data_IF_453294479315
#
_entry.id   IF_453294479315
#
_cell.length_a   1.000
_cell.length_b   1.000
_cell.length_c   1.000
_cell.angle_alpha   90.00
_cell.angle_beta   90.00
_cell.angle_gamma   90.00
#
_symmetry.space_group_name_H-M   'P 1'
#
loop_
_entity.id
_entity.type
_entity.pdbx_description
1 polymer ?
#
# COMPACT_ATOMS: atom_id res chain seq x y z
N UNK A 1 -19.56 -10.25 -10.67
CA UNK A 1 -18.64 -9.39 -10.75
C UNK A 1 -17.94 -9.73 -10.11
N UNK A 2 -16.30 -9.56 -9.90
CA UNK A 2 -15.27 -10.24 -9.08
C UNK A 2 -15.59 -9.26 -7.50
N UNK A 3 -15.33 -10.79 -6.89
CA UNK A 3 -15.30 -10.49 -5.15
C UNK A 3 -14.26 -9.59 -4.74
N UNK A 4 -14.53 -8.36 -4.48
CA UNK A 4 -13.64 -7.75 -3.51
C UNK A 4 -13.67 -7.25 -2.10
N UNK A 5 -12.35 -7.85 -1.45
CA UNK A 5 -12.36 -8.05 0.00
C UNK A 5 -12.07 -6.95 0.68
N UNK A 6 -12.55 -6.65 1.99
CA UNK A 6 -11.73 -5.34 2.60
C UNK A 6 -9.89 -5.76 3.07
N UNK A 7 -9.19 -4.73 3.33
CA UNK A 7 -7.88 -5.55 3.96
C UNK A 7 -7.56 -6.26 4.90
N UNK A 8 -8.92 -6.14 5.84
CA UNK A 8 -8.97 -7.14 6.66
C UNK A 8 -9.41 -8.35 6.71
N UNK A 9 -9.89 -9.29 5.60
CA UNK A 9 -10.24 -9.83 5.52
C UNK A 9 -8.98 -10.82 5.22
N UNK A 10 -7.79 -10.39 5.26
CA UNK A 10 -6.32 -11.37 5.09
C UNK A 10 -5.96 -11.09 6.12
N UNK A 11 -5.02 -12.28 6.58
CA UNK A 11 -4.20 -12.43 7.80
C UNK A 11 -3.24 -13.60 7.25
N UNK A 12 -1.83 -13.74 8.11
CA UNK A 12 -0.84 -14.45 8.42
C UNK A 12 -1.42 -15.75 9.32
N UNK A 13 -2.43 -15.12 10.24
CA UNK A 13 -2.58 -15.65 11.65
C UNK A 13 -4.38 -15.93 11.11
N UNK A 14 -4.98 -16.95 10.87
CA UNK A 14 -6.28 -16.66 10.81
C UNK A 14 -6.89 -17.08 12.39
N UNK A 15 -6.34 -16.93 13.12
CA UNK A 15 -6.89 -16.66 14.81
C UNK A 15 -6.97 -14.94 15.00
N UNK A 16 -6.43 -14.47 14.45
CA UNK A 16 -6.85 -12.76 14.70
C UNK A 16 -7.91 -12.46 13.92
N UNK A 17 -8.52 -13.34 13.29
CA UNK A 17 -9.87 -12.52 12.66
C UNK A 17 -10.87 -12.46 13.54
N UNK A 18 -10.56 -13.01 14.56
CA UNK A 18 -11.62 -12.80 15.64
C UNK A 18 -11.72 -11.45 16.89
N UNK A 19 -10.40 -11.00 16.23
CA UNK A 19 -9.88 -9.69 16.98
C UNK A 19 -10.25 -8.11 16.01
N UNK A 20 -10.38 -7.19 16.11
CA UNK A 20 -10.77 -6.28 16.30
C UNK A 20 -9.29 -5.82 14.98
N UNK A 21 -9.71 -5.25 13.93
CA UNK A 21 -8.61 -4.69 12.67
C UNK A 21 -8.36 -3.83 13.60
N UNK A 22 -6.35 -3.03 13.44
CA UNK A 22 -5.67 -2.49 13.76
C UNK A 22 -6.02 -1.03 12.44
N UNK A 23 -5.72 0.39 12.65
CA UNK A 23 -5.68 1.18 12.27
C UNK A 23 -4.32 1.63 11.60
N UNK A 24 -3.98 2.04 10.52
CA UNK A 24 -2.75 1.58 10.25
C UNK A 24 -2.26 2.96 8.67
N UNK A 25 -1.09 4.27 9.41
CA UNK A 25 -0.61 5.07 8.49
C UNK A 25 -0.27 4.59 7.48
N UNK A 26 -0.41 4.63 6.04
CA UNK A 26 0.34 4.15 5.06
C UNK A 26 1.68 5.17 4.55
N UNK A 27 1.37 6.11 4.61
CA UNK A 27 2.38 7.42 4.58
C UNK A 27 2.27 8.03 6.14
N UNK A 28 3.92 7.99 6.74
CA UNK A 28 4.50 8.23 8.09
C UNK A 28 5.61 8.97 8.15
N UNK A 29 6.14 10.08 9.13
CA UNK A 29 7.02 10.53 9.18
C UNK A 29 8.35 10.02 9.91
N UNK A 30 7.55 9.73 10.79
CA UNK A 30 8.97 8.58 11.28
C UNK A 30 9.68 7.20 11.18
N UNK A 31 10.92 6.93 12.07
CA UNK A 31 12.09 5.85 11.61
C UNK A 31 12.24 5.32 10.33
N UNK A 32 11.68 5.49 9.53
CA UNK A 32 11.81 4.99 8.41
C UNK A 32 10.68 6.11 7.07
N UNK A 33 10.17 7.26 7.44
CA UNK A 33 9.42 7.34 6.76
C UNK A 33 9.31 8.45 5.83
N UNK A 34 8.64 9.35 5.62
CA UNK A 34 8.84 10.58 4.93
C UNK A 34 9.32 11.98 5.16
N UNK A 35 10.79 11.90 5.14
CA UNK A 35 11.22 13.30 5.38
C UNK A 35 11.24 14.55 4.65
N UNK A 36 11.46 15.50 5.18
CA UNK A 36 10.28 16.79 4.63
C UNK A 36 10.96 17.00 3.11
N UNK A 37 11.90 16.57 2.91
CA UNK A 37 12.45 16.95 1.21
C UNK A 37 11.80 15.67 0.62
N UNK A 38 11.20 14.49 1.11
CA UNK A 38 10.53 13.44 0.37
C UNK A 38 9.07 14.25 0.29
N UNK A 39 8.50 14.56 1.73
CA UNK A 39 7.60 15.12 1.64
C UNK A 39 7.41 16.64 0.63
N UNK A 40 8.16 17.45 0.56
CA UNK A 40 7.76 18.30 -0.54
C UNK A 40 7.94 17.75 -1.57
N UNK A 41 8.91 17.01 -2.22
CA UNK A 41 8.66 16.34 -3.13
C UNK A 41 7.09 16.05 -3.46
N UNK A 42 6.83 15.28 -2.86
CA UNK A 42 5.35 14.30 -3.13
C UNK A 42 4.45 15.10 -3.22
N UNK A 43 4.45 16.22 -2.49
CA UNK A 43 3.13 17.41 -2.65
C UNK A 43 3.73 17.95 -4.44
N UNK A 44 4.84 18.41 -4.72
CA UNK A 44 5.02 18.93 -5.64
C UNK A 44 4.49 18.00 -6.84
N UNK A 45 4.82 16.57 -6.87
CA UNK A 45 4.71 15.77 -7.94
C UNK A 45 3.36 15.22 -8.02
N UNK A 46 2.54 15.14 -6.59
CA UNK A 46 1.32 15.48 -6.43
C UNK A 46 0.22 16.22 -6.66
N UNK A 47 0.71 17.56 -7.32
CA UNK A 47 -0.16 19.03 -7.40
C UNK A 47 -0.41 19.39 -6.51
N UNK A 48 0.18 19.57 -5.38
CA UNK A 48 -0.38 19.98 -4.49
C UNK A 48 0.35 21.42 -4.04
N UNK A 49 0.53 22.21 -3.15
CA UNK A 49 1.33 23.13 -2.30
C UNK A 49 2.02 22.96 -1.44
N UNK A 50 3.31 23.28 -1.08
CA UNK A 50 3.51 22.62 0.14
C UNK A 50 3.10 22.84 1.26
N UNK A 51 3.02 22.11 2.32
CA UNK A 51 1.98 21.88 3.47
C UNK A 51 0.64 21.25 2.83
N UNK A 52 0.36 20.80 1.93
CA UNK A 52 -1.21 20.48 2.03
C UNK A 52 -1.38 18.83 1.90
N UNK A 53 -0.02 18.07 1.57
CA UNK A 53 -0.26 16.51 2.03
C UNK A 53 -0.57 16.53 3.42
N UNK A 54 -2.09 16.00 3.63
CA UNK A 54 -2.39 15.40 4.71
C UNK A 54 -2.38 14.61 5.02
N UNK A 55 -1.10 13.69 6.32
CA UNK A 55 -0.87 12.47 6.51
C UNK A 55 -1.80 12.02 7.38
N UNK A 56 -2.89 12.61 8.19
CA UNK A 56 -4.21 12.71 9.31
C UNK A 56 -4.91 12.45 8.55
N UNK A 57 -5.54 12.54 7.05
CA UNK A 57 -6.46 12.20 6.53
C UNK A 57 -6.86 10.71 6.56
N UNK A 58 -8.42 10.76 6.59
CA UNK A 58 -8.70 8.88 6.75
C UNK A 58 -8.27 8.27 5.28
N UNK A 59 -7.85 9.14 4.46
CA UNK A 59 -7.72 8.19 3.43
C UNK A 59 -5.64 7.96 3.17
N UNK A 60 -5.40 8.12 4.31
CA UNK A 60 -4.35 7.67 4.56
C UNK A 60 -3.95 6.51 5.43
N UNK A 61 -5.20 5.85 6.11
CA UNK A 61 -5.46 5.16 7.12
C UNK A 61 -5.83 3.99 6.62
N UNK A 62 -5.27 2.61 6.70
CA UNK A 62 -6.02 1.04 6.12
C UNK A 62 -6.45 0.94 7.89
N UNK A 63 -7.55 -0.24 7.27
CA UNK A 63 -7.87 -1.16 8.57
C UNK A 63 -7.20 -2.70 8.18
N UNK A 64 -6.56 -3.06 8.71
CA UNK A 64 -5.71 -4.66 8.70
C UNK A 64 -5.64 -5.40 9.49
N UNK A 65 -5.47 -7.03 9.48
CA UNK A 65 -5.04 -7.43 10.63
C UNK A 65 -4.08 -7.16 11.65
N UNK A 66 -3.71 -7.42 12.91
CA UNK A 66 -2.87 -7.21 13.66
C UNK A 66 -1.78 -7.26 13.64
N UNK A 67 -1.44 -8.38 12.69
CA UNK A 67 -0.12 -9.13 11.87
C UNK A 67 0.57 -8.77 10.58
N UNK A 68 -0.69 -8.04 9.29
CA UNK A 68 -0.17 -7.34 8.89
C UNK A 68 0.83 -6.04 8.49
N UNK A 69 0.35 -5.19 9.51
CA UNK A 69 1.59 -4.02 9.48
C UNK A 69 3.14 -4.43 9.24
N UNK A 70 3.18 -5.80 10.39
CA UNK A 70 4.41 -6.58 10.37
C UNK A 70 4.78 -6.99 8.81
N UNK A 71 3.93 -7.67 7.80
CA UNK A 71 4.30 -8.17 6.89
C UNK A 71 4.48 -7.01 5.99
N UNK A 72 3.50 -5.81 5.99
CA UNK A 72 3.61 -4.85 4.70
C UNK A 72 5.32 -3.99 4.69
N UNK A 73 5.69 -4.53 6.16
CA UNK A 73 7.70 -3.95 6.22
C UNK A 73 8.28 -5.20 5.57
N UNK A 74 8.08 -6.57 5.96
CA UNK A 74 8.66 -7.09 5.50
C UNK A 74 8.86 -7.64 3.94
N UNK A 75 7.29 -7.24 3.14
CA UNK A 75 7.63 -7.67 1.73
C UNK A 75 6.26 -7.74 0.96
N UNK A 76 5.07 -7.37 1.92
CA UNK A 76 3.72 -7.55 1.52
C UNK A 76 2.93 -6.71 1.19
N UNK A 77 2.54 -6.61 -0.16
CA UNK A 77 1.74 -4.68 -0.34
C UNK A 77 0.53 -4.74 -1.02
N UNK A 78 -0.41 -3.79 -0.57
CA UNK A 78 -1.36 -3.99 -1.45
C UNK A 78 -1.11 -2.73 -2.21
N UNK A 79 -1.42 -2.54 -3.80
CA UNK A 79 -0.85 -2.04 -4.82
C UNK A 79 -2.12 -1.80 -5.57
N UNK A 80 -2.03 -0.63 -6.29
CA UNK A 80 -3.16 -0.18 -7.56
C UNK A 80 -2.91 -1.26 -8.22
N UNK A 81 -4.16 -1.98 -9.25
CA UNK A 81 -4.35 -2.70 -9.95
C UNK A 81 -3.74 -1.85 -11.28
N UNK A 82 -3.39 -2.99 -12.27
CA UNK A 82 -2.54 -2.28 -13.32
C UNK A 82 -2.90 -1.05 -14.08
N UNK A 83 -4.97 -1.35 -13.97
CA UNK A 83 -5.36 -0.07 -15.24
C UNK A 83 -5.41 1.12 -13.81
N UNK A 84 -5.49 1.11 -12.52
CA UNK A 84 -5.04 2.60 -11.88
C UNK A 84 -3.88 2.86 -11.84
N UNK A 85 -2.89 2.54 -11.36
CA UNK A 85 -1.76 2.36 -12.05
C UNK A 85 -1.26 3.07 -13.01
N UNK A 86 -1.61 2.52 -14.05
CA UNK A 86 -1.78 3.16 -15.40
C UNK A 86 -2.19 4.47 -15.65
N UNK A 87 -3.30 4.45 -14.82
CA UNK A 87 -4.04 6.00 -14.62
C UNK A 87 -3.24 7.21 -13.94
N UNK A 88 -2.78 6.59 -13.03
CA UNK A 88 -1.54 7.59 -11.41
C UNK A 88 -0.86 7.92 -12.77
N UNK A 89 0.45 7.16 -13.39
CA UNK A 89 1.03 7.54 -14.17
C UNK A 89 0.75 8.51 -15.45
N UNK A 90 -0.50 8.40 -16.44
CA UNK A 90 -1.09 9.29 -17.22
C UNK A 90 -0.86 10.25 -16.63
N UNK A 91 -1.90 10.52 -15.37
CA UNK A 91 -2.10 12.03 -14.70
C UNK A 91 -0.76 12.35 -14.31
N UNK A 92 0.24 11.69 -14.02
CA UNK A 92 1.41 12.52 -13.95
C UNK A 92 1.77 12.85 -15.04
N UNK A 93 2.06 12.44 -16.23
CA UNK A 93 2.44 12.72 -17.44
C UNK A 93 1.93 14.03 -17.79
N UNK A 94 0.95 14.19 -17.36
CA UNK A 94 -0.19 15.30 -18.11
C UNK A 94 -0.06 16.35 -16.96
N UNK A 95 0.56 16.43 -15.90
CA UNK A 95 0.93 17.75 -15.13
C UNK A 95 2.04 17.87 -15.28
N UNK A 96 2.64 17.94 -15.88
CA UNK A 96 4.05 17.78 -16.65
C UNK A 96 3.85 19.56 -17.21
N UNK A 97 2.61 19.68 -18.10
CA UNK A 97 2.14 20.49 -19.01
C UNK A 97 1.61 21.60 -17.92
N UNK A 98 1.82 22.36 -17.53
CA UNK A 98 1.28 23.86 -16.63
C UNK A 98 0.20 24.08 -16.15
N UNK A 99 -0.49 23.06 -16.34
CA UNK A 99 -1.93 22.62 -15.91
C UNK A 99 -1.96 21.72 -15.07
N UNK A 100 -1.95 21.93 -13.78
CA UNK A 100 -1.73 21.19 -12.74
C UNK A 100 -2.57 20.81 -11.96
N UNK A 101 -3.43 19.64 -11.87
CA UNK A 101 -4.59 19.26 -11.20
C UNK A 101 -4.10 18.21 -9.94
N UNK A 102 -4.66 18.58 -8.57
CA UNK A 102 -4.14 17.63 -7.36
C UNK A 102 -4.36 16.57 -8.26
N UNK A 103 -3.78 15.51 -7.26
CA UNK A 103 -4.32 13.88 -6.98
C UNK A 103 -5.63 13.56 -6.89
N UNK A 104 -5.72 14.27 -5.53
CA UNK A 104 -7.35 14.40 -5.07
C UNK A 104 -8.44 14.67 -5.64
N UNK A 105 -7.88 15.77 -6.42
CA UNK A 105 -9.47 15.89 -7.86
C UNK A 105 -9.04 15.18 -9.02
N UNK A 106 -8.16 14.88 -9.41
CA UNK A 106 -8.00 13.41 -10.32
C UNK A 106 -8.97 11.86 -10.34
N UNK A 107 -7.88 12.06 -9.13
CA UNK A 107 -8.74 10.87 -8.10
C UNK A 107 -9.50 11.11 -7.46
N UNK A 108 -11.11 10.93 -7.50
CA UNK A 108 -11.73 11.56 -6.48
C UNK A 108 -11.86 10.54 -5.25
N UNK A 109 -12.37 11.19 -3.56
CA UNK A 109 -12.59 9.99 -2.85
C UNK A 109 -13.74 8.99 -3.05
N UNK A 110 -13.22 7.39 -3.13
CA UNK A 110 -14.31 6.54 -3.07
C UNK A 110 -13.22 5.20 -2.98
N UNK A 111 -13.96 3.99 -2.87
CA UNK A 111 -13.08 2.75 -2.72
C UNK A 111 -12.84 2.36 -4.32
N UNK A 112 -11.32 2.26 -3.64
CA UNK A 112 -10.83 1.36 -4.75
C UNK A 112 -10.30 0.15 -5.17
N UNK A 113 -10.42 -0.57 -6.15
CA UNK A 113 -9.77 -1.65 -6.03
C UNK A 113 -8.10 -1.83 -5.86
N UNK A 114 -7.87 -3.17 -5.43
CA UNK A 114 -5.99 -3.25 -4.88
C UNK A 114 -5.97 -4.83 -4.79
N UNK A 115 -4.40 -5.27 -5.12
CA UNK A 115 -4.12 -6.98 -5.34
C UNK A 115 -2.77 -6.21 -4.37
N UNK A 116 -2.75 -7.45 -3.89
CA UNK A 116 -1.95 -7.93 -2.99
C UNK A 116 -0.18 -8.82 -3.68
N UNK A 117 0.60 -8.00 -3.32
CA UNK A 117 1.73 -8.73 -4.16
C UNK A 117 2.67 -8.89 -2.71
N UNK A 118 2.53 -10.18 -2.65
CA UNK A 118 3.98 -10.28 -2.12
C UNK A 118 5.12 -10.68 -3.07
N UNK A 119 6.74 -10.30 -1.98
CA UNK A 119 7.60 -10.06 -2.60
C UNK A 119 8.60 -10.80 -1.64
N UNK A 120 8.82 -11.29 -0.26
CA UNK A 120 9.94 -11.19 0.45
C UNK A 120 9.39 -12.01 1.45
N UNK A 121 7.63 -12.93 1.22
CA UNK A 121 7.24 -13.69 2.22
C UNK A 121 7.00 -14.69 1.41
N UNK A 122 7.08 -15.98 2.50
CA UNK A 122 6.30 -17.78 2.05
C UNK A 122 5.63 -18.20 3.08
N UNK A 123 4.99 -17.23 4.04
CA UNK A 123 4.23 -17.18 5.33
C UNK A 123 3.00 -17.82 4.29
N UNK A 124 1.92 -18.66 5.01
CA UNK A 124 0.45 -18.59 4.55
C UNK A 124 -0.08 -17.81 4.74
N UNK A 125 -1.10 -17.24 3.80
CA UNK A 125 -2.11 -16.33 3.82
C UNK A 125 -3.81 -17.11 4.29
N UNK A 126 -4.17 -16.59 4.87
CA UNK A 126 -5.41 -16.35 5.18
C UNK A 126 -6.44 -15.42 4.71
N UNK A 127 -7.76 -16.44 3.96
CA UNK A 127 -8.34 -14.73 3.31
C UNK A 127 -10.11 -15.83 3.98
N UNK A 128 -10.52 -14.30 5.06
CA UNK A 128 -11.33 -14.59 5.92
C UNK A 128 -12.78 -13.84 4.38
N UNK A 129 -14.04 -15.05 3.98
CA UNK A 129 -15.05 -14.22 3.67
C UNK A 129 -16.19 -13.83 4.70
N UNK A 130 -16.29 -12.28 4.71
CA UNK A 130 -16.81 -11.56 5.61
C UNK A 130 -18.54 -11.34 5.66
N UNK A 131 -19.07 -12.37 4.66
CA UNK A 131 -20.09 -12.65 4.36
C UNK A 131 -20.53 -14.17 4.79
N UNK A 132 -19.69 -15.11 4.58
CA UNK A 132 -20.29 -16.53 4.77
C UNK A 132 -19.01 -16.74 6.61
N UNK A 133 -17.82 -16.33 6.48
CA UNK A 133 -17.10 -16.64 7.54
C UNK A 133 -15.98 -17.62 7.17
N UNK A 134 -16.30 -18.25 6.37
CA UNK A 134 -15.17 -19.53 5.78
C UNK A 134 -14.21 -18.59 5.18
N UNK A 135 -12.77 -19.51 5.26
CA UNK A 135 -11.58 -19.70 5.83
C UNK A 135 -10.62 -20.08 4.54
N UNK A 136 -10.42 -19.44 3.53
CA UNK A 136 -9.47 -20.19 2.64
C UNK A 136 -8.10 -19.85 2.69
N UNK A 137 -7.38 -21.25 2.84
CA UNK A 137 -5.87 -20.72 2.57
C UNK A 137 -5.26 -20.91 1.49
N UNK A 138 -4.13 -19.60 1.15
CA UNK A 138 -3.36 -19.91 -0.02
C UNK A 138 -2.05 -19.81 0.41
N UNK A 139 -1.11 -20.94 -0.14
CA UNK A 139 0.13 -21.16 0.39
C UNK A 139 1.11 -20.39 -0.77
N UNK A 140 2.32 -20.41 -0.50
CA UNK A 140 3.36 -19.29 -1.63
C UNK A 140 2.90 -20.77 -3.03
N UNK A 141 2.96 -20.24 -4.17
CA UNK A 141 3.70 -18.73 -4.80
C UNK A 141 2.16 -18.12 -4.63
N UNK A 142 1.31 -18.41 -3.83
CA UNK A 142 -0.02 -17.52 -4.09
C UNK A 142 -0.75 -17.65 -5.13
N UNK A 143 -0.95 -18.70 -5.80
CA UNK A 143 -1.99 -18.28 -7.04
C UNK A 143 -3.36 -18.38 -6.37
N UNK A 144 -4.25 -17.15 -7.59
CA UNK A 144 -5.42 -16.71 -7.14
C UNK A 144 -5.77 -15.96 -6.07
N UNK A 145 -4.89 -15.18 -5.72
CA UNK A 145 -5.77 -14.35 -4.47
C UNK A 145 -6.52 -13.38 -5.06
N UNK A 146 -7.68 -12.67 -4.60
CA UNK A 146 -8.64 -12.19 -4.88
C UNK A 146 -8.28 -10.27 -4.79
N UNK A 147 -8.72 -9.64 -5.84
CA UNK A 147 -8.51 -7.85 -5.80
C UNK A 147 -9.56 -7.45 -3.72
N UNK A 148 -8.89 -6.46 -3.50
CA UNK A 148 -9.19 -5.62 -2.27
C UNK A 148 -9.50 -4.51 -2.39
N UNK A 149 -10.58 -4.40 -1.84
CA UNK A 149 -11.04 -3.17 -1.49
C UNK A 149 -10.87 -2.28 -0.45
N UNK A 150 -10.27 -0.70 -0.86
CA UNK A 150 -10.20 0.18 0.37
C UNK A 150 -10.19 1.69 -0.08
N UNK A 151 -11.02 2.65 1.05
CA UNK A 151 -10.52 4.15 0.81
C UNK A 151 -9.76 4.45 0.56
N UNK A 152 -8.58 3.93 0.83
CA UNK A 152 -7.46 4.57 0.69
C UNK A 152 -6.96 5.10 -0.51
N UNK A 153 -6.34 6.37 -0.30
CA UNK A 153 -5.83 6.56 -1.52
C UNK A 153 -4.73 6.06 -2.44
N UNK A 154 -5.00 5.70 -4.01
CA UNK A 154 -4.18 5.34 -4.68
C UNK A 154 -2.54 5.91 -4.35
N UNK A 155 -2.77 6.90 -4.82
CA UNK A 155 -0.89 7.37 -4.60
C UNK A 155 -0.81 6.99 -3.20
N UNK A 156 -1.12 7.00 -1.76
CA UNK A 156 -0.47 6.67 -0.91
C UNK A 156 0.06 5.32 -0.96
N UNK A 157 -0.32 4.60 -1.73
CA UNK A 157 -0.28 3.38 -2.07
C UNK A 157 0.80 2.67 -2.95
N UNK A 158 0.82 3.54 -4.04
CA UNK A 158 1.48 3.01 -5.03
C UNK A 158 2.93 3.60 -4.58
N UNK A 159 2.83 4.91 -3.50
CA UNK A 159 4.17 5.83 -3.39
C UNK A 159 4.54 4.18 -2.61
N UNK A 160 3.72 3.94 -1.23
CA UNK A 160 4.16 3.03 -0.35
C UNK A 160 5.02 1.66 -0.83
N UNK A 161 4.14 1.28 -2.12
CA UNK A 161 4.63 -0.33 -2.35
C UNK A 161 6.32 -0.05 -3.18
N UNK A 162 6.51 1.36 -3.75
CA UNK A 162 7.75 1.53 -4.33
C UNK A 162 8.88 1.63 -3.36
N UNK A 163 8.61 2.35 -2.66
CA UNK A 163 9.62 3.24 -1.70
C UNK A 163 10.21 2.22 -0.71
N UNK A 164 9.19 1.18 -0.21
CA UNK A 164 9.29 -0.12 1.15
C UNK A 164 10.60 -1.02 -0.66
N UNK A 165 9.53 -1.53 -1.67
CA UNK A 165 10.71 -2.04 -2.81
C UNK A 165 12.09 -1.73 -2.98
N UNK A 166 12.47 0.16 -2.57
CA UNK A 166 13.91 0.19 -2.82
C UNK A 166 14.79 0.30 -1.60
N UNK A 167 14.31 0.72 -0.31
CA UNK A 167 14.82 0.96 0.52
C UNK A 167 15.32 -0.14 0.88
N UNK A 168 14.85 -1.94 0.95
CA UNK A 168 15.60 -2.92 1.10
C UNK A 168 16.55 -3.10 0.26
N UNK A 169 16.38 -2.82 -1.08
CA UNK A 169 17.47 -3.12 -2.48
C UNK A 169 18.94 -2.04 -1.78
N UNK A 170 18.89 -1.17 -1.13
CA UNK A 170 19.92 -0.13 -0.83
C UNK A 170 20.39 -0.75 0.26
N UNK A 171 19.48 -1.31 1.61
CA UNK A 171 19.86 -1.83 2.83
C UNK A 171 21.18 -3.10 2.38
N UNK A 172 20.12 -3.87 1.46
CA UNK A 172 20.82 -4.99 1.07
C UNK A 172 22.34 -4.94 0.30
N UNK A 173 22.57 -4.31 -0.19
CA UNK A 173 23.79 -3.80 -1.04
C UNK A 173 24.31 -2.97 -0.68
N UNK A 174 23.96 -1.93 1.13
CA UNK A 174 25.15 -2.03 1.98
C UNK A 174 25.38 -2.89 2.89
N UNK A 175 24.47 -4.03 2.82
CA UNK A 175 25.28 -5.07 4.51
C UNK A 175 26.30 -5.73 2.91
N UNK A 176 25.64 -6.16 1.89
CA UNK A 176 26.69 -6.93 1.13
C UNK A 176 28.41 -6.27 0.90
N UNK A 177 28.47 -4.90 1.01
CA UNK A 177 29.63 -4.09 0.78
C UNK A 177 30.06 -3.66 2.34
N UNK A 178 29.91 -4.26 3.29
CA UNK A 178 30.59 -4.49 4.98
C UNK A 178 30.81 -6.10 5.14
N UNK A 179 30.81 -6.61 4.49
CA UNK A 179 31.14 -8.47 4.46
C UNK A 179 32.71 -8.29 3.88
N UNK A 180 33.48 -7.98 3.15
CA UNK A 180 34.49 -7.89 2.48
C UNK A 180 35.26 -6.21 2.76
N UNK A 181 35.93 -6.71 4.13
CA UNK A 181 36.72 -5.62 4.67
C UNK A 181 37.46 -6.27 5.67
#
# INVERSE_FOLDING_TARGET
MPVSYPFDAISTDPSLFDSEPVSVPILQTEECGLCPQIKDCLEYNWSLRRGELDLDSTHNLVQVRADMPHQMESGLYFVPTPTTFQAILSQAAANDSHTRIPYTESFPIQDYEYILAPRCIDVPLYLRDPESGETQRFDHPYHGLPTFSSSVHPFHLAYNSISYGHVKSALHHLRCSRTIS
#
